data_IF_309995173318
#
_entry.id   IF_309995173318
#
_cell.length_a   1.000
_cell.length_b   1.000
_cell.length_c   1.000
_cell.angle_alpha   90.00
_cell.angle_beta   90.00
_cell.angle_gamma   90.00
#
_symmetry.space_group_name_H-M   'P 1'
#
loop_
_entity.id
_entity.type
_entity.pdbx_description
1 polymer ?
#
# COMPACT_ATOMS: atom_id res chain seq x y z
N UNK A 1 14.77 -5.79 33.31
CA UNK A 1 14.52 -4.59 33.71
C UNK A 1 15.49 -3.73 33.85
N UNK A 2 16.96 -4.04 34.10
CA UNK A 2 18.18 -3.93 33.99
C UNK A 2 18.78 -2.96 32.74
N UNK A 3 17.69 -3.56 31.88
CA UNK A 3 18.32 -2.71 30.36
C UNK A 3 18.47 -1.41 30.55
N UNK A 4 17.21 -1.04 30.84
CA UNK A 4 16.49 0.30 30.33
C UNK A 4 17.20 1.39 31.84
N UNK A 5 17.61 0.47 32.91
CA UNK A 5 17.75 1.77 33.93
C UNK A 5 19.13 2.08 34.26
N UNK A 6 20.32 2.04 33.11
CA UNK A 6 21.60 2.51 33.01
C UNK A 6 21.68 3.29 31.36
N UNK A 7 20.70 3.79 31.01
CA UNK A 7 20.51 4.66 30.12
C UNK A 7 19.81 6.32 30.51
N UNK A 8 20.86 7.56 30.93
CA UNK A 8 20.56 8.69 30.84
C UNK A 8 19.69 9.45 29.88
N UNK A 9 18.50 9.79 30.04
CA UNK A 9 16.62 9.65 29.54
C UNK A 9 17.40 11.03 28.84
N UNK A 10 17.90 11.65 29.23
CA UNK A 10 18.87 13.04 28.05
C UNK A 10 19.54 12.63 27.10
N UNK A 11 20.53 11.86 27.15
CA UNK A 11 21.34 11.28 25.89
C UNK A 11 19.99 10.75 25.28
N UNK A 12 19.38 9.76 25.33
CA UNK A 12 18.32 9.17 24.39
C UNK A 12 17.74 10.50 23.66
N UNK A 13 17.41 11.09 24.47
CA UNK A 13 16.32 12.43 23.99
C UNK A 13 16.96 13.02 22.96
N UNK A 14 18.69 13.40 23.47
CA UNK A 14 19.49 14.10 22.72
C UNK A 14 19.56 13.39 21.37
N UNK A 15 20.01 12.11 21.34
CA UNK A 15 20.60 11.23 19.91
C UNK A 15 19.14 11.27 19.09
N UNK A 16 18.06 10.88 19.68
CA UNK A 16 16.87 10.65 18.80
C UNK A 16 16.33 12.52 18.49
N UNK A 17 16.82 13.30 18.99
CA UNK A 17 16.52 14.88 18.19
C UNK A 17 17.24 14.60 17.09
N UNK A 18 19.27 14.50 17.49
CA UNK A 18 20.05 14.55 16.34
C UNK A 18 19.27 13.88 15.16
N UNK A 19 18.96 12.47 15.26
CA UNK A 19 18.31 11.81 14.22
C UNK A 19 17.04 12.09 13.41
N UNK A 20 16.11 12.29 14.37
CA UNK A 20 15.03 12.77 13.74
C UNK A 20 15.17 14.06 12.82
N UNK A 21 15.88 15.16 13.24
CA UNK A 21 15.84 16.26 11.92
C UNK A 21 16.87 15.44 11.12
N UNK A 22 17.83 14.72 11.11
CA UNK A 22 18.75 14.17 9.83
C UNK A 22 17.71 13.25 9.09
N UNK A 23 16.91 12.14 9.91
CA UNK A 23 15.63 11.29 8.99
C UNK A 23 15.18 12.27 8.00
N UNK A 24 14.29 13.53 8.77
CA UNK A 24 13.55 14.19 7.97
C UNK A 24 14.39 15.56 7.01
N UNK A 25 15.33 15.75 7.09
CA UNK A 25 16.01 16.36 6.11
C UNK A 25 16.40 15.25 4.47
N UNK A 26 17.17 14.39 4.94
CA UNK A 26 17.22 13.32 3.99
C UNK A 26 15.48 12.95 3.24
N UNK A 27 14.81 12.84 3.84
CA UNK A 27 13.33 12.73 3.30
C UNK A 27 13.29 13.64 2.73
N UNK A 28 13.38 15.08 3.30
CA UNK A 28 13.14 16.56 2.05
C UNK A 28 13.76 16.42 1.08
N UNK A 29 15.00 16.26 1.17
CA UNK A 29 15.71 16.08 0.02
C UNK A 29 15.29 14.88 -1.17
N UNK A 30 14.84 13.53 -0.74
CA UNK A 30 14.10 12.59 -1.56
C UNK A 30 13.12 13.20 -2.22
N UNK A 31 12.45 13.91 -1.56
CA UNK A 31 10.77 13.81 -1.60
C UNK A 31 11.30 15.15 -2.81
N UNK A 32 11.42 16.05 -2.45
CA UNK A 32 12.16 16.95 -3.72
C UNK A 32 12.72 16.64 -5.22
N UNK A 33 13.76 15.31 -4.95
CA UNK A 33 14.38 15.47 -6.05
C UNK A 33 13.05 14.07 -6.81
N UNK A 34 12.35 13.43 -6.19
CA UNK A 34 11.27 12.46 -7.03
C UNK A 34 10.21 13.28 -7.24
N UNK A 35 9.78 14.17 -7.02
CA UNK A 35 8.93 15.17 -7.36
C UNK A 35 9.06 15.94 -8.48
N UNK A 36 10.17 16.13 -8.87
CA UNK A 36 11.21 16.74 -10.02
C UNK A 36 10.61 16.06 -10.76
N UNK A 37 11.53 14.74 -10.88
CA UNK A 37 11.30 13.75 -11.80
C UNK A 37 9.77 13.35 -12.17
N UNK A 38 8.88 13.45 -11.20
CA UNK A 38 7.28 13.38 -11.32
C UNK A 38 6.62 14.47 -12.03
N UNK A 39 7.54 15.66 -11.49
CA UNK A 39 6.81 16.73 -12.63
C UNK A 39 7.12 16.90 -14.11
N UNK A 40 8.18 15.77 -14.81
CA UNK A 40 8.77 16.40 -16.34
C UNK A 40 8.50 15.16 -16.82
N UNK A 41 7.60 14.07 -15.89
CA UNK A 41 7.11 12.83 -16.30
C UNK A 41 5.91 13.28 -16.57
N UNK A 42 4.88 13.85 -15.90
CA UNK A 42 3.66 13.87 -15.81
C UNK A 42 3.96 15.62 -17.05
N UNK A 43 4.24 16.32 -16.71
CA UNK A 43 4.48 17.44 -18.23
C UNK A 43 4.76 17.06 -19.39
N UNK A 44 5.73 15.85 -19.81
CA UNK A 44 5.96 14.64 -20.88
C UNK A 44 4.79 14.11 -21.81
N UNK A 45 3.90 13.61 -20.14
CA UNK A 45 2.66 12.93 -20.79
C UNK A 45 1.50 13.95 -20.69
N UNK A 46 1.68 15.12 -20.19
CA UNK A 46 0.09 15.92 -20.58
C UNK A 46 0.18 16.67 -22.12
N UNK A 47 1.66 17.02 -22.54
CA UNK A 47 1.68 17.63 -23.96
C UNK A 47 1.72 16.26 -24.67
N UNK A 48 1.77 15.18 -24.60
CA UNK A 48 1.26 14.00 -25.76
C UNK A 48 -0.14 13.94 -25.66
N UNK A 49 -1.03 13.91 -24.60
CA UNK A 49 -2.42 13.65 -24.46
C UNK A 49 -3.54 14.62 -24.06
N UNK A 50 -2.73 16.03 -23.43
CA UNK A 50 -4.15 17.15 -23.24
C UNK A 50 -2.79 18.47 -23.22
N UNK A 51 -2.89 18.48 -24.45
CA UNK A 51 -2.22 19.92 -24.56
C UNK A 51 -2.53 21.24 -24.56
N UNK A 52 -3.81 20.84 -23.99
CA UNK A 52 -4.26 22.29 -23.65
C UNK A 52 -4.26 22.48 -21.88
N UNK A 53 -3.84 21.15 -21.69
CA UNK A 53 -3.61 21.25 -19.63
C UNK A 53 -2.88 22.32 -19.30
N UNK A 54 -2.94 23.38 -18.64
CA UNK A 54 -2.60 24.04 -17.86
C UNK A 54 -0.56 23.56 -16.71
N UNK A 55 0.28 24.10 -17.52
CA UNK A 55 1.71 23.90 -16.33
C UNK A 55 1.22 23.63 -15.23
N UNK A 56 0.69 24.78 -14.57
CA UNK A 56 0.02 24.87 -13.09
C UNK A 56 -0.41 23.89 -12.44
N UNK A 57 -1.55 23.07 -13.75
CA UNK A 57 -2.44 22.18 -13.27
C UNK A 57 -1.60 20.55 -13.02
N UNK A 58 -0.37 20.45 -13.81
CA UNK A 58 0.38 19.53 -13.86
C UNK A 58 1.32 19.57 -12.85
N UNK A 59 1.61 20.57 -12.34
CA UNK A 59 2.49 20.50 -11.19
C UNK A 59 1.62 20.39 -9.67
N UNK A 60 0.37 21.02 -9.83
CA UNK A 60 -0.80 20.58 -8.77
C UNK A 60 -0.74 19.17 -9.01
N UNK A 61 -1.20 18.09 -9.97
CA UNK A 61 -0.89 16.92 -10.03
C UNK A 61 -0.15 15.95 -9.23
N UNK A 62 0.93 16.40 -9.41
CA UNK A 62 2.34 15.61 -8.72
C UNK A 62 1.91 16.50 -7.09
N UNK A 63 1.64 17.70 -6.42
CA UNK A 63 1.47 17.85 -5.04
C UNK A 63 0.65 16.71 -4.43
N UNK A 64 -0.38 16.80 -5.41
CA UNK A 64 -1.30 15.81 -4.77
C UNK A 64 -0.72 14.42 -4.19
N UNK A 65 0.13 13.87 -4.99
CA UNK A 65 0.59 12.67 -5.53
C UNK A 65 1.53 12.53 -4.00
N UNK A 66 2.16 13.53 -3.85
CA UNK A 66 3.54 14.08 -2.59
C UNK A 66 3.34 12.60 -1.97
N UNK A 67 2.33 12.82 -0.83
CA UNK A 67 2.15 11.61 0.06
C UNK A 67 2.36 10.38 -0.35
N UNK A 68 1.52 9.79 -1.52
CA UNK A 68 1.54 8.40 -2.02
C UNK A 68 3.67 8.07 -2.52
N UNK A 69 4.03 9.33 -3.04
CA UNK A 69 5.66 9.39 -3.26
C UNK A 69 6.30 8.95 -1.92
N UNK A 70 5.77 9.33 -0.65
CA UNK A 70 6.14 9.27 0.97
C UNK A 70 6.36 7.86 0.99
N UNK A 71 5.53 7.22 0.94
CA UNK A 71 5.33 5.54 1.17
C UNK A 71 6.68 4.65 0.46
N UNK A 72 6.98 5.09 -0.78
CA UNK A 72 7.71 4.72 -1.92
C UNK A 72 9.25 4.66 -1.18
N UNK A 73 9.26 6.15 -1.07
CA UNK A 73 10.32 6.56 -0.34
C UNK A 73 11.32 6.47 0.80
N UNK A 74 9.82 6.45 1.83
CA UNK A 74 10.39 6.15 3.34
C UNK A 74 11.55 4.91 3.80
N UNK A 75 11.39 3.59 3.06
CA UNK A 75 12.31 2.79 3.25
C UNK A 75 13.49 3.60 3.19
N UNK A 76 14.19 4.15 2.13
CA UNK A 76 15.50 4.56 1.12
C UNK A 76 15.74 5.73 2.23
N UNK A 77 14.44 6.79 2.87
CA UNK A 77 15.13 7.54 3.58
C UNK A 77 15.46 7.35 4.76
N UNK A 78 15.29 6.33 5.75
CA UNK A 78 15.05 5.59 6.59
C UNK A 78 16.86 4.85 6.33
N UNK A 79 16.46 4.18 5.48
CA UNK A 79 18.64 3.75 5.28
C UNK A 79 19.49 4.65 5.21
N UNK A 80 19.52 5.84 3.62
CA UNK A 80 20.29 6.43 3.35
C UNK A 80 20.16 7.73 5.33
N UNK A 81 18.97 8.06 5.61
CA UNK A 81 19.35 9.04 6.90
C UNK A 81 20.47 8.19 7.42
N UNK A 82 19.95 7.20 8.26
CA UNK A 82 20.60 6.45 9.22
C UNK A 82 21.99 6.12 8.92
N UNK A 83 22.80 6.08 7.64
CA UNK A 83 23.81 6.24 7.25
C UNK A 83 24.22 7.32 7.44
N UNK A 84 23.97 8.19 6.89
CA UNK A 84 24.29 9.72 7.39
C UNK A 84 24.41 9.98 8.48
N UNK A 85 23.81 9.69 9.50
CA UNK A 85 23.48 9.99 10.67
C UNK A 85 25.14 9.26 11.44
N UNK A 86 25.38 7.88 11.14
CA UNK A 86 26.12 7.30 11.89
C UNK A 86 27.06 7.51 11.23
N UNK A 87 27.57 7.90 10.45
CA UNK A 87 28.63 8.25 9.68
C UNK A 87 29.04 9.80 10.25
N UNK A 88 28.11 10.69 10.53
CA UNK A 88 28.11 11.89 11.45
C UNK A 88 29.08 11.39 12.63
N UNK A 89 28.05 10.56 13.11
CA UNK A 89 28.56 10.14 15.07
C UNK A 89 30.01 9.64 15.08
N UNK A 90 30.03 8.98 14.28
CA UNK A 90 31.73 8.33 14.14
C UNK A 90 32.72 9.24 14.13
N UNK A 91 32.23 10.28 12.70
CA UNK A 91 33.38 11.50 12.92
C UNK A 91 33.22 12.40 14.25
N UNK A 92 32.39 12.62 14.78
CA UNK A 92 32.46 13.44 15.70
C UNK A 92 32.71 12.09 17.44
N UNK A 93 32.93 11.37 16.92
CA UNK A 93 33.18 10.61 18.38
C UNK A 93 32.26 10.53 19.34
N UNK A 94 31.09 10.74 19.15
CA UNK A 94 29.60 10.69 19.89
C UNK A 94 29.12 8.97 20.08
N UNK A 95 30.04 8.66 18.98
CA UNK A 95 29.05 7.10 19.20
C UNK A 95 30.16 6.16 20.29
N UNK A 96 31.17 6.81 19.96
CA UNK A 96 32.45 5.92 20.84
C UNK A 96 32.59 6.02 21.95
N UNK A 97 32.39 7.38 22.60
CA UNK A 97 31.84 8.28 23.89
C UNK A 97 30.63 7.75 24.65
N UNK A 98 30.30 6.74 23.83
CA UNK A 98 28.48 6.44 24.23
C UNK A 98 28.98 4.70 24.58
N UNK A 99 29.92 4.35 24.25
CA UNK A 99 30.20 2.58 24.00
C UNK A 99 31.52 2.41 24.95
N UNK A 100 32.64 3.74 25.38
CA UNK A 100 33.46 3.33 26.59
C UNK A 100 32.77 3.59 27.84
N UNK A 101 31.63 4.34 28.12
CA UNK A 101 30.76 4.14 29.27
C UNK A 101 30.09 2.29 29.64
N UNK A 102 30.29 1.65 28.73
CA UNK A 102 29.98 -0.04 29.09
C UNK A 102 28.37 -0.34 28.61
N UNK A 103 28.01 0.88 27.72
CA UNK A 103 26.73 0.45 27.14
C UNK A 103 27.09 -0.41 25.53
N UNK A 104 26.27 -1.55 25.13
CA UNK A 104 26.12 -2.60 24.73
C UNK A 104 25.49 -2.26 23.45
N UNK A 105 25.70 -2.70 22.08
CA UNK A 105 25.24 -2.04 21.13
C UNK A 105 24.47 -1.86 20.36
N UNK A 106 23.10 -2.74 21.23
CA UNK A 106 21.85 -2.34 21.42
C UNK A 106 21.24 -1.58 22.29
N UNK A 107 21.75 -0.99 23.09
CA UNK A 107 21.72 -0.09 24.55
C UNK A 107 22.03 1.25 23.31
N UNK A 108 22.82 1.15 22.83
CA UNK A 108 23.66 2.74 21.44
C UNK A 108 22.50 2.78 20.56
N UNK A 109 22.35 1.82 20.00
CA UNK A 109 20.90 2.21 19.17
C UNK A 109 19.72 2.14 19.03
N UNK A 110 19.24 2.60 20.32
CA UNK A 110 17.99 2.55 20.95
C UNK A 110 17.66 4.10 20.56
N UNK A 111 18.30 4.75 20.81
CA UNK A 111 17.59 6.16 20.52
C UNK A 111 17.11 6.13 19.21
N UNK A 112 17.83 5.40 18.11
CA UNK A 112 17.44 5.44 16.54
C UNK A 112 16.70 4.34 16.56
N UNK A 113 16.26 3.35 16.69
CA UNK A 113 15.32 2.16 17.27
C UNK A 113 14.10 2.99 17.31
N UNK A 114 14.21 3.41 18.90
CA UNK A 114 12.90 4.40 19.36
C UNK A 114 12.52 5.41 18.37
N UNK A 115 13.10 6.29 17.70
CA UNK A 115 12.80 7.28 16.52
C UNK A 115 11.97 7.13 15.40
N UNK A 116 12.57 5.51 14.87
CA UNK A 116 12.07 5.25 13.47
C UNK A 116 10.82 4.90 14.28
N UNK A 117 10.60 3.46 14.85
CA UNK A 117 9.58 2.46 15.30
C UNK A 117 8.10 4.40 15.65
N UNK A 118 8.47 5.05 16.62
CA UNK A 118 7.49 6.05 16.40
C UNK A 118 6.95 6.83 15.23
N UNK A 119 7.93 7.09 14.02
CA UNK A 119 7.89 7.17 12.99
C UNK A 119 6.78 6.43 11.96
N UNK A 120 7.29 5.28 12.32
CA UNK A 120 6.48 3.98 11.63
C UNK A 120 5.23 4.12 12.30
N UNK A 121 4.97 3.91 13.43
CA UNK A 121 3.51 4.21 14.09
C UNK A 121 2.99 5.56 13.16
N UNK A 122 3.32 6.59 13.58
CA UNK A 122 2.68 7.94 13.05
C UNK A 122 2.73 7.80 11.79
N UNK A 123 3.21 7.27 10.86
CA UNK A 123 3.14 7.13 9.63
C UNK A 123 2.15 6.20 9.12
N UNK A 124 1.48 4.89 9.94
CA UNK A 124 0.52 4.38 9.72
C UNK A 124 -0.80 5.16 10.16
N UNK A 125 -0.74 5.81 11.39
CA UNK A 125 -1.85 6.39 12.30
C UNK A 125 -2.43 7.61 11.33
N UNK A 126 -1.71 8.56 11.20
CA UNK A 126 -1.88 9.97 10.87
C UNK A 126 -1.21 9.96 9.65
N UNK A 127 -0.35 10.08 9.05
CA UNK A 127 -0.01 10.26 7.40
C UNK A 127 -0.73 9.21 6.07
N UNK A 128 -0.93 7.96 6.65
CA UNK A 128 -1.32 6.85 5.56
C UNK A 128 -2.98 7.54 5.26
N UNK A 129 -3.84 8.14 6.14
CA UNK A 129 -5.17 8.37 6.18
C UNK A 129 -4.85 9.26 4.77
N UNK A 130 -3.80 10.57 5.44
CA UNK A 130 -3.79 11.88 4.29
C UNK A 130 -3.38 11.21 2.77
N UNK A 131 -2.66 9.86 2.79
CA UNK A 131 -2.04 9.72 1.32
C UNK A 131 -3.01 9.23 1.10
N UNK A 132 -3.89 8.17 1.38
CA UNK A 132 -5.25 7.61 1.05
C UNK A 132 -6.62 8.68 0.40
N UNK A 133 -6.56 9.27 0.87
CA UNK A 133 -7.16 10.47 0.33
C UNK A 133 -6.43 11.39 -0.96
N UNK A 134 -5.74 11.66 -0.64
CA UNK A 134 -5.10 12.31 -1.81
C UNK A 134 -4.26 11.33 -2.77
N UNK A 135 -4.78 10.16 -2.32
CA UNK A 135 -4.17 9.01 -3.73
C UNK A 135 -5.61 9.15 -4.60
N UNK A 136 -6.70 8.57 -3.78
CA UNK A 136 -8.15 8.85 -4.32
C UNK A 136 -8.18 9.63 -5.21
N UNK A 137 -8.13 11.38 -5.30
CA UNK A 137 -8.19 12.40 -5.79
C UNK A 137 -6.94 12.47 -6.70
N UNK A 138 -6.08 11.98 -6.68
CA UNK A 138 -4.85 12.03 -7.75
C UNK A 138 -5.55 10.65 -8.64
N UNK A 139 -5.68 9.61 -8.51
CA UNK A 139 -6.51 8.22 -9.15
C UNK A 139 -7.79 9.30 -10.17
N UNK A 140 -8.72 10.06 -9.52
CA UNK A 140 -9.95 10.13 -9.73
C UNK A 140 -9.16 11.18 -11.24
N UNK A 141 -8.67 11.78 -10.88
CA UNK A 141 -8.03 13.23 -11.83
C UNK A 141 -7.24 12.95 -12.93
N UNK A 142 -6.38 11.88 -12.99
CA UNK A 142 -5.38 11.21 -13.73
C UNK A 142 -6.48 10.01 -14.72
N UNK A 143 -7.62 9.86 -14.18
CA UNK A 143 -8.71 8.77 -15.07
C UNK A 143 -8.98 9.67 -15.76
N UNK A 144 -9.70 10.88 -15.57
CA UNK A 144 -10.35 12.34 -15.90
C UNK A 144 -9.52 12.61 -17.81
N UNK A 145 -8.25 12.78 -16.56
CA UNK A 145 -7.45 13.71 -18.13
C UNK A 145 -6.78 12.76 -18.87
N UNK A 146 -6.58 11.41 -18.63
CA UNK A 146 -5.94 10.19 -19.29
C UNK A 146 -6.53 9.16 -19.71
N UNK A 147 -7.46 9.13 -19.14
CA UNK A 147 -8.40 7.43 -19.42
C UNK A 147 -8.69 7.06 -20.18
N UNK A 148 -8.07 7.39 -21.74
CA UNK A 148 -7.71 6.86 -23.12
C UNK A 148 -7.14 6.15 -22.99
N UNK A 149 -5.91 6.47 -22.62
CA UNK A 149 -5.23 5.75 -22.16
C UNK A 149 -4.27 4.42 -21.28
N UNK A 150 -5.41 4.07 -20.35
CA UNK A 150 -5.26 3.40 -19.48
C UNK A 150 -5.70 2.16 -19.77
N UNK A 151 -5.64 1.95 -21.72
CA UNK A 151 -5.84 0.57 -22.21
C UNK A 151 -5.19 -0.64 -21.79
N UNK A 152 -4.60 -0.56 -20.57
CA UNK A 152 -3.68 -1.64 -19.91
C UNK A 152 -3.94 -2.31 -18.33
N UNK A 153 -5.10 -1.69 -17.92
CA UNK A 153 -6.03 -1.73 -16.86
C UNK A 153 -7.46 -1.92 -17.78
N UNK A 154 -7.72 -1.74 -18.36
CA UNK A 154 -8.83 -1.95 -19.46
C UNK A 154 -9.47 -3.49 -19.21
N UNK A 155 -9.87 -4.01 -18.22
CA UNK A 155 -10.98 -4.76 -17.60
C UNK A 155 -12.43 -4.10 -17.51
N UNK A 156 -12.97 -3.55 -18.62
CA UNK A 156 -14.06 -3.77 -19.14
C UNK A 156 -13.33 -4.90 -20.16
N UNK A 157 -13.39 -6.48 -19.18
CA UNK A 157 -12.96 -7.55 -19.65
C UNK A 157 -14.26 -7.71 -20.80
N UNK A 158 -13.69 -8.05 -21.89
CA UNK A 158 -14.87 -8.07 -23.31
C UNK A 158 -16.10 -9.13 -22.44
N UNK A 159 -15.90 -9.89 -21.91
CA UNK A 159 -17.12 -10.35 -21.21
C UNK A 159 -17.92 -9.91 -19.68
N UNK A 160 -17.34 -8.79 -20.06
CA UNK A 160 -18.65 -8.10 -18.87
C UNK A 160 -18.03 -8.20 -17.29
N UNK A 161 -19.13 -7.33 -16.27
CA UNK A 161 -18.67 -7.23 -15.05
C UNK A 161 -18.81 -8.81 -14.55
N UNK A 162 -18.02 -9.33 -13.04
CA UNK A 162 -18.92 -10.27 -12.37
C UNK A 162 -18.74 -9.96 -11.12
N UNK A 163 -19.81 -10.26 -10.40
CA UNK A 163 -20.21 -10.10 -8.88
C UNK A 163 -20.38 -11.33 -8.50
N UNK A 164 -20.46 -11.36 -7.26
CA UNK A 164 -21.28 -12.51 -6.39
C UNK A 164 -21.49 -11.78 -4.72
N UNK A 165 -22.81 -11.94 -4.99
CA UNK A 165 -23.37 -11.78 -3.92
C UNK A 165 -24.58 -12.74 -2.83
N UNK A 166 -23.45 -13.17 -1.48
CA UNK A 166 -23.59 -13.86 -0.70
C UNK A 166 -24.41 -13.60 0.32
N UNK A 167 -25.21 -12.62 0.27
CA UNK A 167 -26.11 -12.14 1.24
C UNK A 167 -27.27 -12.52 1.77
N UNK A 168 -28.26 -12.61 2.46
CA UNK A 168 -29.29 -13.42 2.95
C UNK A 168 -29.49 -14.82 2.87
N UNK A 169 -28.40 -15.51 2.76
CA UNK A 169 -28.93 -17.19 2.41
C UNK A 169 -28.77 -17.29 1.11
N UNK A 170 -28.52 -16.21 0.15
CA UNK A 170 -28.71 -16.19 -1.46
C UNK A 170 -26.97 -16.31 -2.36
N UNK A 171 -27.05 -17.35 -3.10
CA UNK A 171 -25.40 -17.10 -3.70
C UNK A 171 -26.05 -16.89 -5.40
N UNK A 172 -26.19 -15.38 -5.08
CA UNK A 172 -25.78 -14.46 -6.50
C UNK A 172 -24.67 -14.90 -7.54
N UNK A 173 -24.46 -14.71 -8.26
CA UNK A 173 -23.08 -14.50 -9.28
C UNK A 173 -24.06 -13.66 -10.10
N UNK A 174 -23.68 -11.95 -10.81
CA UNK A 174 -24.12 -11.10 -11.30
C UNK A 174 -22.89 -11.22 -12.12
N UNK A 175 -23.41 -11.56 -13.73
CA UNK A 175 -22.92 -10.77 -14.67
C UNK A 175 -23.55 -9.43 -15.36
N UNK A 176 -22.89 -8.35 -15.88
CA UNK A 176 -23.45 -7.66 -16.56
C UNK A 176 -22.30 -7.00 -17.83
N UNK A 177 -23.08 -6.73 -18.90
CA UNK A 177 -22.05 -6.03 -20.55
C UNK A 177 -21.54 -5.26 -19.68
N UNK A 178 -22.08 -3.93 -19.20
CA UNK A 178 -21.44 -2.48 -19.12
C UNK A 178 -22.48 -2.75 -17.75
N UNK A 179 -21.37 -1.62 -16.60
CA UNK A 179 -21.74 -0.94 -15.60
C UNK A 179 -21.59 0.84 -15.45
N UNK A 180 -22.58 1.20 -15.38
CA UNK A 180 -22.41 3.04 -15.47
C UNK A 180 -22.17 3.61 -13.97
N UNK A 181 -21.19 3.55 -13.71
CA UNK A 181 -21.19 3.79 -12.09
C UNK A 181 -21.95 5.19 -11.48
N UNK A 182 -21.79 5.90 -12.65
CA UNK A 182 -23.03 7.25 -12.48
C UNK A 182 -24.32 7.07 -12.03
N UNK A 183 -24.70 6.35 -12.74
CA UNK A 183 -26.40 6.04 -12.82
C UNK A 183 -26.77 5.00 -12.01
N UNK A 184 -25.63 3.75 -11.03
CA UNK A 184 -25.93 2.93 -10.59
C UNK A 184 -26.38 1.72 -11.44
N UNK A 185 -26.03 1.23 -12.65
CA UNK A 185 -26.95 0.95 -13.78
C UNK A 185 -25.85 -0.34 -14.10
N UNK A 186 -26.57 -1.41 -14.04
CA UNK A 186 -25.95 -2.50 -14.95
C UNK A 186 -27.08 -2.72 -16.18
N UNK A 187 -26.26 -2.36 -17.42
CA UNK A 187 -27.01 -3.43 -18.78
C UNK A 187 -27.16 -4.44 -18.80
N UNK A 188 -28.08 -5.32 -19.53
CA UNK A 188 -28.12 -6.52 -19.74
C UNK A 188 -27.57 -7.52 -18.51
N UNK A 189 -28.11 -7.40 -17.39
CA UNK A 189 -27.51 -8.43 -16.40
C UNK A 189 -28.16 -9.69 -16.63
N UNK A 190 -27.11 -11.01 -16.40
CA UNK A 190 -27.73 -12.05 -15.74
C UNK A 190 -26.51 -12.45 -14.19
N UNK A 191 -28.05 -12.96 -14.18
CA UNK A 191 -28.12 -13.00 -12.57
C UNK A 191 -28.06 -14.80 -12.09
N UNK A 192 -27.17 -15.68 -11.73
CA UNK A 192 -27.52 -16.84 -11.55
C UNK A 192 -27.42 -16.96 -9.88
N UNK A 193 -28.66 -17.77 -9.76
CA UNK A 193 -28.66 -18.69 -8.35
C UNK A 193 -28.16 -19.87 -8.23
N UNK A 194 -27.05 -19.54 -7.07
CA UNK A 194 -26.16 -20.98 -6.54
C UNK A 194 -26.59 -22.01 -5.54
N UNK A 195 -27.15 -22.75 -5.27
CA UNK A 195 -27.91 -23.12 -4.56
C UNK A 195 -26.01 -23.90 -3.81
N UNK A 196 -26.28 -24.12 -2.40
CA UNK A 196 -25.36 -24.58 -1.67
C UNK A 196 -24.45 -25.44 -1.57
N UNK A 197 -24.83 -26.64 -2.60
CA UNK A 197 -24.29 -27.74 -2.92
C UNK A 197 -23.22 -27.19 -4.64
N UNK A 198 -23.26 -26.02 -4.79
CA UNK A 198 -22.44 -24.99 -5.54
C UNK A 198 -23.06 -25.46 -7.70
N UNK A 199 -24.52 -26.32 -7.33
CA UNK A 199 -25.27 -26.57 -8.46
C UNK A 199 -25.65 -25.06 -8.60
N UNK A 200 -26.69 -24.51 -10.44
CA UNK A 200 -27.05 -23.79 -10.64
C UNK A 200 -28.48 -24.01 -10.23
N UNK A 201 -29.56 -23.36 -9.54
CA UNK A 201 -30.51 -23.07 -9.04
C UNK A 201 -31.65 -22.86 -10.57
N UNK A 202 -31.39 -21.50 -10.77
CA UNK A 202 -31.61 -20.99 -11.82
C UNK A 202 -30.96 -19.65 -12.30
N UNK A 203 -31.23 -19.05 -13.43
CA UNK A 203 -30.96 -17.80 -13.96
C UNK A 203 -31.74 -16.56 -14.03
N UNK A 204 -31.80 -15.33 -13.62
CA UNK A 204 -32.53 -14.60 -14.62
C UNK A 204 -31.53 -13.63 -15.68
N UNK A 205 -32.38 -13.37 -16.67
CA UNK A 205 -31.95 -12.39 -17.34
C UNK A 205 -32.93 -10.99 -17.54
N UNK A 206 -32.51 -10.05 -17.30
CA UNK A 206 -32.89 -8.52 -17.90
C UNK A 206 -32.33 -7.57 -18.56
N UNK A 207 -33.06 -6.76 -18.56
CA UNK A 207 -32.56 -5.55 -19.65
C UNK A 207 -31.62 -4.08 -18.89
N UNK A 208 -32.06 -4.22 -17.56
CA UNK A 208 -31.62 -2.96 -16.61
C UNK A 208 -31.20 -3.86 -15.25
N UNK A 209 -30.68 -3.80 -14.58
CA UNK A 209 -30.61 -3.72 -12.80
C UNK A 209 -29.74 -2.75 -12.41
N UNK A 210 -30.08 -1.77 -11.32
CA UNK A 210 -30.18 -0.58 -10.59
C UNK A 210 -29.98 -1.06 -9.01
N UNK A 211 -28.71 -0.38 -8.57
CA UNK A 211 -28.95 -0.70 -7.50
C UNK A 211 -29.56 0.85 -6.61
N UNK A 212 -30.28 0.76 -5.59
CA UNK A 212 -30.99 1.52 -4.98
C UNK A 212 -31.28 0.94 -3.38
N UNK A 213 -30.87 2.33 -2.53
CA UNK A 213 -31.03 2.31 -1.19
C UNK A 213 -30.49 0.40 -0.65
N UNK A 214 -29.56 -0.37 -0.86
CA UNK A 214 -29.09 -1.52 -1.02
C UNK A 214 -30.27 -2.16 -0.98
N UNK A 215 -30.96 -2.21 -2.19
CA UNK A 215 -31.45 -3.10 -3.09
C UNK A 215 -31.36 -2.85 -4.72
N UNK A 216 -31.20 -4.35 -5.22
CA UNK A 216 -31.32 -4.47 -6.52
C UNK A 216 -32.52 -4.25 -7.07
N UNK A 217 -33.01 -3.35 -8.48
CA UNK A 217 -34.27 -3.65 -8.73
C UNK A 217 -33.69 -3.24 -10.41
N UNK A 218 -34.67 -4.80 -10.79
CA UNK A 218 -34.27 -5.30 -12.02
C UNK A 218 -35.49 -4.99 -13.17
N UNK A 219 -35.41 -4.92 -13.82
CA UNK A 219 -36.19 -4.50 -14.69
C UNK A 219 -36.50 -5.96 -15.94
N UNK A 220 -37.79 -5.97 -16.23
CA UNK A 220 -38.08 -6.62 -17.28
C UNK A 220 -37.70 -8.60 -17.13
N UNK A 221 -37.48 -8.63 -16.00
CA UNK A 221 -36.76 -10.14 -15.17
C UNK A 221 -37.26 -11.18 -16.28
N UNK A 222 -36.65 -12.45 -16.84
CA UNK A 222 -37.03 -13.95 -17.11
C UNK A 222 -36.24 -14.58 -16.27
N UNK A 223 -36.94 -15.32 -15.83
CA UNK A 223 -36.32 -15.95 -14.75
C UNK A 223 -36.50 -17.75 -15.94
N UNK A 224 -35.11 -17.95 -16.07
CA UNK A 224 -34.78 -19.94 -16.90
C UNK A 224 -34.67 -20.34 -15.47
N UNK A 225 -35.21 -21.78 -15.40
CA UNK A 225 -35.05 -22.39 -14.63
C UNK A 225 -33.92 -24.04 -15.21
N UNK A 226 -33.68 -24.44 -14.63
CA UNK A 226 -32.71 -25.73 -15.17
C UNK A 226 -33.13 -26.29 -15.92
N UNK A 227 -34.69 -26.47 -16.19
CA UNK A 227 -35.29 -27.59 -16.99
C UNK A 227 -35.89 -26.74 -18.37
N UNK A 228 -35.28 -25.36 -18.68
CA UNK A 228 -35.45 -24.80 -19.72
C UNK A 228 -37.37 -23.83 -19.51
N UNK A 229 -37.87 -23.75 -18.47
CA UNK A 229 -38.99 -23.25 -18.03
C UNK A 229 -38.35 -21.59 -18.23
N UNK A 230 -39.19 -20.78 -18.65
CA UNK A 230 -39.09 -19.30 -18.94
C UNK A 230 -40.34 -19.25 -18.27
N UNK A 231 -39.95 -18.09 -16.77
CA UNK A 231 -41.39 -17.47 -16.05
C UNK A 231 -41.07 -15.65 -16.17
N UNK A 232 -41.71 -15.37 -16.68
CA UNK A 232 -41.67 -13.60 -16.55
C UNK A 232 -42.31 -12.98 -15.39
N UNK A 233 -41.26 -12.22 -14.75
CA UNK A 233 -41.27 -11.94 -13.50
C UNK A 233 -41.27 -10.32 -13.72
N UNK A 234 -41.32 -9.78 -14.64
CA UNK A 234 -41.55 -8.28 -14.47
C UNK A 234 -40.55 -7.71 -13.86
N UNK A 235 -40.23 -6.53 -13.21
CA UNK A 235 -39.66 -5.87 -12.60
C UNK A 235 -39.69 -6.28 -10.69
N UNK A 236 -38.39 -6.90 -10.82
CA UNK A 236 -37.73 -7.73 -9.15
C UNK A 236 -37.33 -6.63 -8.43
N UNK A 237 -36.75 -7.11 -7.11
CA UNK A 237 -36.34 -6.20 -6.21
C UNK A 237 -35.72 -7.74 -5.21
N UNK A 238 -34.27 -7.33 -5.28
CA UNK A 238 -33.51 -8.30 -4.45
C UNK A 238 -32.79 -7.22 -3.57
N UNK A 239 -33.02 -7.83 -2.20
CA UNK A 239 -31.75 -6.92 -1.22
C UNK A 239 -30.87 -7.46 -1.33
N UNK A 240 -29.90 -6.32 -1.01
CA UNK A 240 -28.23 -6.72 -1.01
C UNK A 240 -27.29 -5.78 0.07
N UNK A 241 -26.51 -5.63 0.74
CA UNK A 241 -26.27 -4.84 1.62
C UNK A 241 -24.48 -4.21 0.36
N UNK A 242 -24.51 -4.44 -0.87
CA UNK A 242 -24.00 -3.59 -1.38
C UNK A 242 -23.90 -2.61 -1.72
N UNK A 243 -23.28 -1.26 -1.57
CA UNK A 243 -23.64 -0.34 -2.06
C UNK A 243 -22.59 0.25 -3.66
N UNK A 244 -23.11 1.56 -4.05
CA UNK A 244 -22.55 1.96 -5.11
C UNK A 244 -20.66 2.15 -5.37
N UNK A 245 -20.75 3.05 -4.12
CA UNK A 245 -18.98 2.89 -3.50
C UNK A 245 -18.61 1.47 -3.18
N UNK A 246 -19.11 1.15 -3.61
CA UNK A 246 -18.02 -0.54 -3.02
C UNK A 246 -17.58 -1.24 -4.11
N UNK A 247 -18.64 -0.90 -5.39
CA UNK A 247 -18.52 -0.95 -6.66
C UNK A 247 -17.59 -0.32 -7.66
N UNK A 248 -17.48 1.14 -7.33
CA UNK A 248 -16.54 2.07 -7.58
C UNK A 248 -15.22 1.77 -6.87
N UNK A 249 -14.86 1.89 -5.94
CA UNK A 249 -13.67 1.57 -4.93
C UNK A 249 -13.23 0.54 -5.42
N UNK A 250 -13.57 -0.93 -5.74
CA UNK A 250 -13.26 -1.97 -6.05
C UNK A 250 -12.49 -1.89 -7.28
N UNK A 251 -12.21 -1.12 -8.27
CA UNK A 251 -11.20 -0.74 -9.28
C UNK A 251 -10.12 0.42 -8.65
N UNK A 252 -10.28 0.48 -7.27
CA UNK A 252 -9.20 1.69 -7.14
C UNK A 252 -7.74 0.97 -6.41
N UNK A 253 -6.68 1.28 -6.39
CA UNK A 253 -5.43 0.71 -6.12
C UNK A 253 -5.20 0.83 -4.61
N UNK A 254 -4.72 -0.48 -4.03
CA UNK A 254 -5.01 -0.52 -2.51
C UNK A 254 -4.57 0.93 -1.58
N UNK A 255 -3.53 1.33 -1.90
CA UNK A 255 -2.95 2.74 -1.86
C UNK A 255 -4.20 3.77 -1.07
N UNK A 256 -5.10 3.43 -2.01
CA UNK A 256 -6.68 4.73 -2.10
C UNK A 256 -7.42 4.51 -1.12
N UNK A 257 -6.73 3.22 0.07
CA UNK A 257 -8.31 3.12 1.11
C UNK A 257 -7.30 3.38 2.42
N UNK A 258 -7.88 4.05 3.40
CA UNK A 258 -6.86 4.64 4.82
C UNK A 258 -7.28 3.17 5.55
N UNK A 259 -6.18 3.52 6.66
CA UNK A 259 -5.94 2.18 7.52
C UNK A 259 -7.46 1.54 8.47
N UNK A 260 -7.81 2.87 8.30
CA UNK A 260 -9.25 2.91 9.62
C UNK A 260 -10.57 1.94 8.44
N UNK A 261 -10.29 2.51 7.71
CA UNK A 261 -11.86 1.72 6.18
C UNK A 261 -11.27 0.22 6.19
N UNK A 262 -10.03 0.01 5.93
CA UNK A 262 -9.30 -0.83 5.08
C UNK A 262 -9.70 -2.27 5.92
N UNK A 263 -10.35 -2.63 6.92
CA UNK A 263 -10.85 -3.79 7.44
C UNK A 263 -11.97 -3.82 7.07
N UNK A 264 -12.88 -3.52 7.06
CA UNK A 264 -14.13 -3.05 6.35
C UNK A 264 -14.36 -2.97 4.84
N UNK A 265 -13.64 -2.56 4.11
CA UNK A 265 -13.00 -2.59 2.68
C UNK A 265 -13.12 -4.02 2.36
N UNK A 266 -12.37 -4.85 3.28
CA UNK A 266 -11.87 -6.33 2.77
C UNK A 266 -13.05 -7.22 3.31
N UNK A 267 -13.83 -6.77 4.44
CA UNK A 267 -15.07 -7.41 4.64
C UNK A 267 -16.03 -7.27 3.63
N UNK A 268 -16.19 -6.19 3.44
CA UNK A 268 -17.31 -6.07 1.68
C UNK A 268 -16.89 -6.84 0.99
N UNK A 269 -15.72 -6.06 0.11
CA UNK A 269 -15.31 -7.13 -0.81
C UNK A 269 -15.16 -8.72 -1.10
N UNK A 270 -14.90 -9.15 -0.06
CA UNK A 270 -15.25 -10.45 0.08
C UNK A 270 -16.36 -10.90 0.68
N UNK A 271 -17.13 -10.57 0.58
CA UNK A 271 -18.96 -10.91 0.77
C UNK A 271 -19.60 -10.53 -0.08
N UNK A 272 -18.75 -9.66 -1.47
CA UNK A 272 -18.92 -9.83 -2.96
C UNK A 272 -18.60 -10.67 -3.84
N UNK A 273 -17.59 -11.57 -3.37
CA UNK A 273 -16.50 -11.89 -3.79
C UNK A 273 -15.68 -11.96 -4.85
N UNK A 274 -15.55 -10.29 -4.45
CA UNK A 274 -14.58 -9.75 -5.47
C UNK A 274 -13.05 -10.26 -5.19
N UNK A 275 -11.80 -10.38 -5.57
CA UNK A 275 -10.72 -10.98 -5.25
C UNK A 275 -9.89 -9.40 -4.12
N UNK A 276 -9.56 -9.92 -3.18
CA UNK A 276 -9.06 -9.11 -1.79
C UNK A 276 -7.65 -9.43 -1.69
N UNK A 277 -6.75 -10.45 -2.21
CA UNK A 277 -5.81 -11.05 -1.93
C UNK A 277 -4.78 -9.24 -2.14
N UNK A 278 -4.71 -8.76 -3.16
CA UNK A 278 -3.84 -7.42 -3.34
C UNK A 278 -4.06 -6.76 -1.79
N UNK A 279 -5.59 -6.55 -1.75
CA UNK A 279 -5.64 -5.46 -0.58
C UNK A 279 -5.41 -6.13 0.82
N UNK A 280 -5.33 -7.35 1.19
CA UNK A 280 -4.73 -8.16 2.39
C UNK A 280 -3.34 -7.84 1.98
N UNK A 281 -2.62 -8.25 1.45
CA UNK A 281 -1.29 -8.46 1.52
C UNK A 281 -0.76 -7.32 1.55
N UNK A 282 -1.60 -5.89 0.83
CA UNK A 282 -1.09 -4.78 1.44
C UNK A 282 -0.96 -4.12 2.69
N UNK A 283 -2.10 -4.34 3.16
CA UNK A 283 -2.72 -3.82 4.75
C UNK A 283 -1.52 -4.40 5.53
N UNK A 284 -1.03 -5.93 5.25
CA UNK A 284 0.37 -6.58 6.42
C UNK A 284 1.30 -5.71 6.13
N UNK A 285 1.61 -5.17 4.68
CA UNK A 285 3.09 -4.54 4.89
C UNK A 285 2.48 -3.38 5.12
N UNK A 286 1.72 -2.92 5.56
CA UNK A 286 1.27 -1.48 6.11
C UNK A 286 1.83 -1.36 7.14
N UNK A 287 0.61 -2.84 8.02
CA UNK A 287 1.23 -2.70 9.58
C UNK A 287 2.57 -3.25 10.04
N UNK A 288 2.97 -3.86 9.23
CA UNK A 288 4.83 -4.61 9.22
C UNK A 288 6.26 -3.13 9.55
N UNK A 289 5.51 -1.90 8.32
CA UNK A 289 6.48 -0.91 8.57
C UNK A 289 7.19 -0.81 9.40
N UNK A 290 6.50 -0.01 10.74
CA UNK A 290 7.82 0.15 11.86
C UNK A 290 8.56 -0.85 11.50
N UNK A 291 8.53 -2.02 12.14
CA UNK A 291 9.48 -2.93 11.78
C UNK A 291 10.60 -3.01 10.36
N UNK A 292 10.14 -2.98 9.31
CA UNK A 292 10.58 -2.80 8.41
C UNK A 292 11.79 -1.39 8.47
N UNK A 293 11.26 -0.60 8.89
CA UNK A 293 11.86 0.76 9.04
C UNK A 293 12.92 0.33 10.33
N UNK A 294 12.54 -0.39 10.89
CA UNK A 294 13.84 -0.70 12.50
C UNK A 294 15.11 -2.02 11.39
N UNK A 295 14.61 -2.55 10.57
CA UNK A 295 15.71 -3.31 10.32
C UNK A 295 16.28 -2.36 9.10
N UNK A 296 15.80 -1.64 8.15
CA UNK A 296 16.39 -0.89 7.58
C UNK A 296 17.27 0.18 8.17
N UNK A 297 17.36 1.31 9.31
CA UNK A 297 18.22 1.82 9.98
C UNK A 297 18.88 0.27 10.89
N UNK A 298 18.91 -0.75 11.17
CA UNK A 298 19.72 -1.18 11.77
C UNK A 298 20.87 -1.80 10.70
N UNK A 299 20.29 -2.05 9.50
CA UNK A 299 21.10 -2.18 8.21
C UNK A 299 22.15 -1.43 8.50
N UNK A 300 21.70 0.15 7.85
CA UNK A 300 22.45 1.15 8.12
C UNK A 300 23.93 1.08 8.82
N UNK A 301 23.16 0.82 10.80
CA UNK A 301 23.93 0.69 11.33
C UNK A 301 25.42 -0.11 11.41
N UNK A 302 24.74 -1.38 10.62
CA UNK A 302 25.77 -2.59 10.29
C UNK A 302 26.96 -2.15 9.91
N UNK A 303 26.75 -1.37 8.66
CA UNK A 303 27.49 -1.23 7.11
C UNK A 303 28.19 -0.13 7.52
N UNK A 304 27.80 1.13 8.40
CA UNK A 304 28.86 2.29 8.59
C UNK A 304 28.86 2.17 9.81
N UNK A 305 28.42 1.64 11.23
CA UNK A 305 29.19 1.78 12.59
C UNK A 305 30.18 0.89 12.42
N UNK A 306 30.10 -0.51 12.02
CA UNK A 306 31.25 -1.87 12.33
C UNK A 306 32.49 -1.80 11.76
N UNK A 307 32.29 -0.48 10.23
CA UNK A 307 33.87 -0.71 9.75
C UNK A 307 34.66 0.49 9.64
N UNK A 308 34.60 1.50 10.82
CA UNK A 308 34.89 2.72 10.85
C UNK A 308 36.68 3.16 10.38
N UNK A 309 37.10 2.15 10.39
CA UNK A 309 38.58 2.59 10.45
C UNK A 309 39.32 3.05 8.88
N UNK A 310 37.98 2.23 7.63
CA UNK A 310 38.72 2.04 6.46
C UNK A 310 38.45 2.01 5.31
N UNK A 311 36.97 2.76 5.47
CA UNK A 311 35.78 3.01 4.61
C UNK A 311 36.16 4.42 3.93
N UNK A 312 36.64 3.94 2.23
CA UNK A 312 36.25 5.00 1.63
C UNK A 312 34.67 5.37 1.80
N UNK A 313 34.20 6.39 1.30
CA UNK A 313 33.07 7.22 1.42
C UNK A 313 31.95 7.06 -0.22
N UNK A 314 32.86 6.18 -1.20
CA UNK A 314 32.08 5.69 -2.00
C UNK A 314 31.92 3.81 -2.04
N UNK A 315 32.44 3.50 -0.39
CA UNK A 315 32.11 1.85 -0.31
C UNK A 315 30.68 2.34 0.51
N UNK A 316 30.34 3.31 1.44
CA UNK A 316 29.13 3.28 1.89
C UNK A 316 27.97 3.62 1.21
N UNK A 317 28.13 4.39 -0.03
CA UNK A 317 27.55 5.00 -1.08
C UNK A 317 26.99 3.76 -1.40
N UNK A 318 27.48 2.68 -2.07
CA UNK A 318 27.73 1.62 -3.12
C UNK A 318 26.44 0.49 -2.14
N UNK A 319 27.51 0.68 -0.45
CA UNK A 319 26.51 -1.00 -0.44
C UNK A 319 24.64 0.16 0.65
N UNK A 320 24.82 1.53 0.96
CA UNK A 320 23.54 2.01 1.06
C UNK A 320 22.52 1.64 -0.11
N UNK A 321 23.15 2.04 -1.52
CA UNK A 321 22.51 2.00 -2.57
C UNK A 321 22.09 0.13 -3.29
N UNK A 322 23.07 -0.21 -3.37
CA UNK A 322 22.54 -1.62 -3.53
C UNK A 322 21.78 -2.55 -2.16
N UNK A 323 22.04 -2.29 -0.95
CA UNK A 323 21.10 -3.20 -0.20
C UNK A 323 19.63 -2.30 -0.20
N UNK A 324 19.24 -1.29 -0.63
CA UNK A 324 18.37 -0.38 -0.73
C UNK A 324 17.66 -1.10 -1.58
N UNK A 325 18.00 -1.06 -3.29
CA UNK A 325 17.86 -2.07 -3.84
C UNK A 325 17.18 -3.17 -4.12
N UNK A 326 18.15 -4.25 -3.58
CA UNK A 326 18.02 -5.35 -2.85
C UNK A 326 16.69 -5.76 -2.17
N UNK A 327 16.45 -5.00 -0.91
CA UNK A 327 15.38 -4.88 -0.25
C UNK A 327 14.60 -4.54 -0.59
N UNK A 328 14.23 -3.78 -1.31
CA UNK A 328 13.24 -2.97 -2.37
C UNK A 328 12.55 -4.11 -3.59
N UNK A 329 13.52 -4.60 -3.94
CA UNK A 329 13.25 -5.44 -5.39
C UNK A 329 12.87 -6.80 -4.27
N UNK A 330 12.84 -7.48 -3.35
CA UNK A 330 12.84 -8.72 -2.60
C UNK A 330 11.17 -8.68 -1.95
N UNK A 331 11.09 -7.24 -1.47
CA UNK A 331 9.89 -6.77 -1.12
C UNK A 331 8.72 -6.76 -2.20
N UNK A 332 9.20 -6.45 -3.54
CA UNK A 332 8.49 -6.37 -4.94
C UNK A 332 7.86 -7.83 -5.07
N UNK A 333 8.77 -8.33 -4.83
CA UNK A 333 8.77 -9.96 -5.83
C UNK A 333 7.67 -10.91 -4.42
N UNK A 334 8.11 -10.42 -3.32
CA UNK A 334 6.76 -10.98 -2.18
C UNK A 334 5.62 -10.30 -2.24
N UNK A 335 5.50 -9.11 -2.56
CA UNK A 335 3.93 -8.50 -2.94
C UNK A 335 3.51 -9.50 -4.26
N UNK A 336 4.55 -9.33 -5.47
CA UNK A 336 3.90 -10.04 -6.29
C UNK A 336 3.52 -11.56 -5.91
N UNK A 337 3.91 -11.92 -5.07
CA UNK A 337 3.66 -13.21 -5.44
C UNK A 337 2.61 -13.79 -4.28
N UNK A 338 2.12 -12.72 -3.13
CA UNK A 338 1.28 -12.60 -2.48
C UNK A 338 0.16 -12.01 -3.60
N UNK A 339 0.22 -11.45 -4.16
CA UNK A 339 -1.02 -11.18 -5.13
C UNK A 339 -1.67 -12.02 -6.20
N UNK A 340 -0.75 -13.15 -6.46
CA UNK A 340 -1.11 -14.05 -6.95
C UNK A 340 -1.71 -15.44 -6.17
N UNK A 341 -2.24 -15.05 -5.42
CA UNK A 341 -2.53 -15.91 -4.52
C UNK A 341 -1.91 -17.11 -4.18
N UNK A 342 -0.10 -17.59 -4.34
CA UNK A 342 0.64 -18.51 -4.33
C UNK A 342 1.66 -18.31 -3.26
N UNK A 343 1.31 -17.19 -2.25
CA UNK A 343 2.29 -17.17 -1.19
C UNK A 343 1.07 -16.83 -0.03
N UNK A 344 0.79 -17.15 1.71
CA UNK A 344 -0.28 -16.42 2.05
C UNK A 344 -0.01 -15.03 2.41
N UNK A 345 -1.00 -13.98 2.21
CA UNK A 345 -0.80 -12.83 2.40
C UNK A 345 -0.20 -12.11 3.66
N UNK A 346 -0.47 -13.02 4.58
CA UNK A 346 0.18 -12.52 5.77
C UNK A 346 1.79 -13.11 5.72
N UNK A 347 2.39 -14.04 5.14
CA UNK A 347 3.36 -14.07 5.00
C UNK A 347 4.26 -13.28 3.75
N UNK A 348 3.59 -13.02 2.99
CA UNK A 348 3.42 -11.98 1.74
C UNK A 348 3.84 -10.47 2.37
N UNK A 349 3.19 -9.93 3.62
CA UNK A 349 2.97 -8.78 4.17
C UNK A 349 4.11 -8.62 5.21
N UNK A 350 4.38 -9.39 6.00
CA UNK A 350 5.84 -9.40 7.03
C UNK A 350 6.63 -10.19 6.44
N UNK A 351 6.96 -10.84 5.53
CA UNK A 351 8.73 -11.42 5.38
C UNK A 351 9.29 -10.52 5.13
N UNK A 352 9.08 -9.59 3.92
CA UNK A 352 10.10 -8.22 3.75
C UNK A 352 10.51 -7.58 5.35
N UNK A 353 10.25 -7.55 5.94
CA UNK A 353 10.58 -6.73 7.26
C UNK A 353 10.80 -7.73 7.88
N UNK A 354 10.20 -8.84 8.41
CA UNK A 354 11.21 -9.61 9.35
C UNK A 354 12.72 -10.10 8.70
N UNK A 355 12.19 -10.27 7.47
CA UNK A 355 13.85 -10.80 7.42
C UNK A 355 15.26 -9.77 7.25
N UNK A 356 14.69 -8.46 6.88
CA UNK A 356 15.58 -7.15 7.19
C UNK A 356 16.11 -7.23 8.72
N UNK A 357 14.78 -7.26 9.35
CA UNK A 357 15.49 -7.26 10.66
C UNK A 357 15.86 -8.00 11.65
N UNK A 358 15.84 -9.46 10.75
CA UNK A 358 16.84 -10.41 11.37
C UNK A 358 18.30 -10.91 10.76
N UNK A 359 18.13 -10.15 9.88
CA UNK A 359 19.49 -10.54 8.99
C UNK A 359 20.29 -8.96 9.38
N UNK A 360 19.43 -8.10 9.61
CA UNK A 360 20.70 -6.96 10.23
C UNK A 360 20.71 -7.26 11.71
N UNK A 361 19.45 -7.36 12.77
CA UNK A 361 20.41 -7.78 13.86
C UNK A 361 21.11 -9.19 13.64
N UNK A 362 21.78 -10.15 12.80
CA UNK A 362 22.46 -11.10 13.02
C UNK A 362 24.08 -10.72 12.60
N UNK A 363 24.04 -9.43 11.66
CA UNK A 363 24.62 -8.90 11.73
C UNK A 363 25.39 -8.16 12.43
N UNK A 364 24.63 -7.54 13.08
CA UNK A 364 25.37 -6.88 14.47
C UNK A 364 25.26 -7.36 15.20
N UNK A 365 25.02 -8.40 16.00
CA UNK A 365 24.94 -9.71 17.09
C UNK A 365 26.97 -9.87 16.64
N UNK A 366 27.13 -10.61 15.53
CA UNK A 366 28.27 -11.64 15.22
C UNK A 366 29.23 -10.31 15.40
N UNK A 367 29.23 -9.09 15.39
CA UNK A 367 30.36 -8.37 15.43
C UNK A 367 30.19 -7.87 17.21
N UNK A 368 29.19 -7.97 17.90
CA UNK A 368 29.17 -7.56 19.38
C UNK A 368 30.05 -8.64 20.21
N UNK A 369 30.03 -10.11 19.20
CA UNK A 369 31.43 -10.93 19.45
C UNK A 369 32.39 -10.84 19.60
#
# INVERSE_FOLDING_TARGET
MAFFSSIPLTLLAYMSRKYAKILFLTLLVLISFITFIEIIELMRRAGQKAPELSSMYVVFLAIINIPTLVDKILPFAVLFGSMICFYLWGRSHEFLVGRTTGQNIWQALLPVIATVFAFGLFHITVFNPIAATTAKQYEYLMGEIFGNDRRSELSVSTNGIWMRDLENGNNFIINGATLMVEKSLIRSPLIYKIKKDGLLDWRIKADEMRLVNGSWIISNAIRIQNDGQRVFLGDVMFPTALKLSDLAESKLPPKTVSIYNFPNFIAVQKRAGLPVNQHLVFFHQLLSTPFKLIGLAMLAASFTLLHFSRQTKIRLIVLGLGSGFVVYFLSDIVYLLGNTAKLPYVLAGWAPALLICLFSGFLLARVDE
#
